data_IF_834091046468
#
_entry.id   IF_834091046468
#
_cell.length_a   1.000
_cell.length_b   1.000
_cell.length_c   1.000
_cell.angle_alpha   90.00
_cell.angle_beta   90.00
_cell.angle_gamma   90.00
#
_symmetry.space_group_name_H-M   'P 1'
#
loop_
_entity.id
_entity.type
_entity.pdbx_description
1 polymer ?
#
# COMPACT_ATOMS: atom_id res chain seq x y z
N UNK A 1 15.64 4.59 -13.46
CA UNK A 1 14.53 4.27 -14.98
C UNK A 1 13.70 5.83 -14.80
N UNK A 2 12.83 6.34 -13.97
CA UNK A 2 12.18 7.42 -13.42
C UNK A 2 12.87 8.63 -13.47
N UNK A 3 14.06 8.76 -12.57
CA UNK A 3 15.04 9.74 -12.64
C UNK A 3 15.44 9.91 -14.00
N UNK A 4 16.10 9.29 -14.32
CA UNK A 4 17.05 8.97 -16.07
C UNK A 4 16.13 10.05 -16.86
N UNK A 5 14.43 10.22 -16.73
CA UNK A 5 13.57 10.56 -17.51
C UNK A 5 13.44 11.76 -17.26
N UNK A 6 13.72 12.43 -16.33
CA UNK A 6 13.71 13.63 -15.78
C UNK A 6 12.79 13.70 -14.35
N UNK A 7 12.25 12.65 -13.77
CA UNK A 7 11.47 12.90 -12.76
C UNK A 7 12.13 13.24 -11.57
N UNK A 8 11.52 14.17 -10.65
CA UNK A 8 12.51 14.42 -9.41
C UNK A 8 11.46 13.90 -8.46
N UNK A 9 12.25 13.59 -6.88
CA UNK A 9 11.40 12.55 -6.05
C UNK A 9 12.15 13.62 -4.85
N UNK A 10 11.09 13.92 -4.34
CA UNK A 10 11.13 14.65 -2.72
C UNK A 10 10.48 13.99 -1.71
N UNK A 11 11.41 12.96 -1.27
CA UNK A 11 11.41 11.78 -0.14
C UNK A 11 11.05 12.58 1.40
N UNK A 12 10.72 12.43 2.49
CA UNK A 12 10.17 12.81 3.34
C UNK A 12 9.60 14.06 3.33
N UNK A 13 8.93 14.47 2.25
CA UNK A 13 8.05 15.60 1.83
C UNK A 13 6.69 15.39 2.34
N UNK A 14 6.11 15.73 3.61
CA UNK A 14 4.66 15.26 3.76
C UNK A 14 4.11 16.51 2.78
N UNK A 15 2.67 16.45 2.27
CA UNK A 15 1.70 17.43 1.74
C UNK A 15 0.72 17.64 3.07
N UNK A 16 0.86 18.68 3.09
CA UNK A 16 -0.13 19.27 4.59
C UNK A 16 -1.69 19.51 3.62
N UNK A 17 -1.39 20.24 2.48
CA UNK A 17 -2.57 21.18 1.99
C UNK A 17 -2.31 21.07 0.33
N UNK A 18 -3.76 20.89 -0.46
CA UNK A 18 -3.49 21.22 -1.83
C UNK A 18 -4.53 22.51 -1.90
N UNK A 19 -3.99 23.47 -2.62
CA UNK A 19 -4.66 24.50 -3.26
C UNK A 19 -5.11 24.76 -4.69
N UNK A 20 -6.11 24.43 -5.18
CA UNK A 20 -6.86 24.54 -6.78
C UNK A 20 -7.16 25.93 -7.62
N UNK A 21 -6.67 26.36 -6.87
CA UNK A 21 -6.78 28.33 -7.39
C UNK A 21 -5.48 27.74 -8.18
N UNK A 22 -5.95 28.37 -9.97
CA UNK A 22 -4.54 28.38 -10.68
C UNK A 22 -3.31 29.29 -10.63
N UNK A 23 -2.03 28.73 -10.44
CA UNK A 23 -1.42 27.66 -10.71
C UNK A 23 -1.93 26.72 -9.16
N UNK A 24 -2.36 25.58 -9.99
CA UNK A 24 -2.58 23.98 -8.71
C UNK A 24 -1.44 24.56 -7.85
N UNK A 25 -1.26 23.93 -6.87
CA UNK A 25 -0.20 24.71 -5.38
C UNK A 25 -0.42 23.40 -4.55
N UNK A 26 0.73 23.22 -3.67
CA UNK A 26 0.88 22.51 -2.70
C UNK A 26 1.68 22.98 -1.68
N UNK A 27 1.49 22.75 -0.16
CA UNK A 27 2.15 23.12 1.05
C UNK A 27 2.23 21.91 1.86
N UNK A 28 3.62 22.15 1.79
CA UNK A 28 4.58 20.46 2.71
C UNK A 28 4.12 20.93 4.20
N UNK A 29 4.37 20.19 4.44
CA UNK A 29 4.25 19.94 6.57
C UNK A 29 5.68 20.71 6.76
N UNK A 30 5.33 22.00 7.92
CA UNK A 30 6.76 22.98 8.38
C UNK A 30 7.49 23.40 7.42
N UNK A 31 7.15 23.67 5.75
CA UNK A 31 7.52 24.38 4.98
C UNK A 31 6.47 25.61 4.46
N UNK A 32 6.68 27.10 4.80
CA UNK A 32 5.32 27.56 4.60
C UNK A 32 5.28 27.93 3.29
N UNK A 33 6.15 27.78 2.36
CA UNK A 33 6.95 27.51 0.62
C UNK A 33 5.67 27.22 -0.05
N UNK A 34 5.00 28.09 -0.96
CA UNK A 34 3.92 27.22 -1.90
C UNK A 34 4.69 26.74 -2.83
N UNK A 35 4.27 25.72 -3.32
CA UNK A 35 5.26 24.97 -4.37
C UNK A 35 4.36 24.86 -5.84
N UNK A 36 4.16 25.59 -6.76
CA UNK A 36 2.51 25.72 -7.61
C UNK A 36 3.34 24.42 -8.94
N UNK A 37 2.40 24.25 -9.55
CA UNK A 37 2.57 23.64 -10.10
C UNK A 37 0.96 23.55 -11.23
N UNK A 38 1.53 23.30 -12.62
CA UNK A 38 0.17 23.36 -14.21
C UNK A 38 -0.70 22.09 -13.71
N UNK A 39 -0.61 20.95 -13.13
CA UNK A 39 -1.37 20.19 -13.03
C UNK A 39 -0.90 19.11 -11.04
N UNK A 40 -1.97 18.48 -10.51
CA UNK A 40 -1.51 18.12 -9.30
C UNK A 40 -2.36 16.08 -9.57
N UNK A 41 -2.22 15.24 -9.52
CA UNK A 41 -2.19 14.13 -9.28
C UNK A 41 -2.36 13.47 -7.63
N UNK A 42 -3.42 13.66 -7.08
CA UNK A 42 -3.62 12.67 -5.99
C UNK A 42 -3.47 11.16 -6.20
N UNK A 43 -2.08 10.38 -5.09
CA UNK A 43 -2.02 8.92 -5.40
C UNK A 43 -2.11 9.06 -3.94
N UNK A 44 -2.17 9.27 -2.91
CA UNK A 44 -1.60 9.38 -1.40
C UNK A 44 -2.42 7.89 -0.57
N UNK A 45 -3.07 7.33 -1.41
CA UNK A 45 -3.66 5.83 -0.62
C UNK A 45 -4.81 6.51 0.09
N UNK A 46 -4.32 5.97 1.46
CA UNK A 46 -5.42 6.08 2.83
C UNK A 46 -5.56 7.60 3.09
N UNK A 47 -4.27 8.19 3.01
CA UNK A 47 -4.54 9.57 3.38
C UNK A 47 -5.20 10.52 2.46
N UNK A 48 -5.73 9.80 1.05
CA UNK A 48 -6.43 10.77 0.11
C UNK A 48 -7.61 11.99 0.80
N UNK A 49 -8.48 10.88 1.29
CA UNK A 49 -9.66 11.55 1.87
C UNK A 49 -9.26 12.72 2.72
N UNK A 50 -8.17 12.84 3.49
CA UNK A 50 -7.82 14.16 4.66
C UNK A 50 -7.12 15.29 3.43
N UNK A 51 -6.86 14.82 2.43
CA UNK A 51 -5.82 15.63 1.66
C UNK A 51 -7.67 16.62 0.47
N UNK A 52 -8.70 15.86 0.45
CA UNK A 52 -9.19 16.10 -0.60
C UNK A 52 -10.37 16.44 0.33
N UNK A 53 -10.45 16.47 1.62
CA UNK A 53 -12.04 16.73 1.88
C UNK A 53 -12.22 18.88 2.42
N UNK A 54 -11.10 19.40 2.50
CA UNK A 54 -10.99 20.49 2.74
C UNK A 54 -11.04 21.26 0.75
N UNK A 55 -11.05 20.59 -0.05
CA UNK A 55 -11.50 20.61 -1.28
C UNK A 55 -13.02 20.44 -1.63
N UNK A 56 -13.78 19.72 -0.92
CA UNK A 56 -14.91 19.47 -0.98
C UNK A 56 -15.41 18.58 -1.27
N UNK A 57 -14.16 17.55 -1.49
CA UNK A 57 -14.03 15.90 -1.87
C UNK A 57 -14.18 14.88 -1.13
N UNK A 58 -15.53 14.32 -1.14
CA UNK A 58 -15.53 13.11 0.00
C UNK A 58 -15.77 11.88 -1.01
N UNK A 59 -14.71 11.04 -0.69
CA UNK A 59 -14.30 9.36 -0.43
C UNK A 59 -14.92 8.47 0.52
N UNK A 60 -15.45 7.59 0.26
CA UNK A 60 -15.68 7.06 1.34
C UNK A 60 -15.14 5.74 1.12
N UNK A 61 -13.60 6.00 1.03
CA UNK A 61 -12.42 5.61 1.40
C UNK A 61 -12.36 4.98 2.93
N UNK A 62 -12.14 3.65 2.63
CA UNK A 62 -11.09 3.07 4.39
C UNK A 62 -9.80 2.84 4.77
N UNK A 63 -9.04 2.21 5.52
CA UNK A 63 -8.12 1.65 5.29
C UNK A 63 -8.64 -0.26 5.79
N UNK A 64 -8.34 -0.96 4.82
CA UNK A 64 -7.90 -2.23 5.23
C UNK A 64 -6.87 -3.11 5.98
N UNK A 65 -6.18 -3.39 6.21
CA UNK A 65 -5.18 -3.72 6.98
C UNK A 65 -4.47 -5.19 6.50
N UNK A 66 -3.41 -5.77 5.75
CA UNK A 66 -3.21 -6.49 5.80
C UNK A 66 -1.84 -7.45 6.17
N UNK A 67 -1.52 -7.98 6.34
CA UNK A 67 0.07 -7.83 6.83
C UNK A 67 0.85 -9.19 6.08
N UNK A 68 1.98 -9.18 6.54
CA UNK A 68 3.12 -10.57 5.87
C UNK A 68 4.25 -10.72 6.81
N UNK A 69 4.90 -11.72 7.15
CA UNK A 69 5.47 -12.31 7.70
C UNK A 69 6.72 -12.87 6.77
N UNK A 70 8.08 -12.03 6.95
CA UNK A 70 9.11 -12.82 6.12
C UNK A 70 10.49 -13.48 6.66
N UNK A 71 10.74 -14.60 6.38
CA UNK A 71 11.85 -15.21 7.37
C UNK A 71 13.07 -15.81 5.91
N UNK A 72 14.30 -15.73 6.34
CA UNK A 72 15.44 -16.54 5.57
C UNK A 72 14.86 -17.62 5.70
N UNK A 73 15.23 -17.89 4.20
CA UNK A 73 14.97 -19.69 4.00
C UNK A 73 16.40 -20.39 4.12
N UNK A 74 16.57 -21.24 5.08
CA UNK A 74 17.62 -21.73 5.31
C UNK A 74 18.35 -22.26 4.27
N UNK A 75 17.08 -23.48 3.29
CA UNK A 75 17.61 -23.99 2.55
C UNK A 75 16.35 -24.01 1.07
N UNK A 76 16.94 -23.66 -0.17
CA UNK A 76 15.85 -23.38 -0.85
C UNK A 76 15.00 -24.74 -1.48
N UNK A 77 15.15 -25.92 -1.59
CA UNK A 77 14.83 -27.44 -1.62
C UNK A 77 13.26 -26.87 -0.73
N UNK A 78 13.41 -26.30 0.50
CA UNK A 78 12.42 -26.37 1.45
C UNK A 78 11.34 -25.30 0.97
N UNK A 79 11.46 -24.19 0.00
CA UNK A 79 10.67 -22.86 -0.11
C UNK A 79 10.03 -23.17 -1.44
N UNK A 80 8.83 -22.58 -1.52
CA UNK A 80 8.00 -22.46 -2.37
C UNK A 80 9.03 -21.99 -3.86
N UNK A 81 8.99 -22.67 -5.20
CA UNK A 81 9.41 -22.43 -6.18
C UNK A 81 8.69 -21.56 -7.13
N UNK A 82 7.21 -21.29 -6.90
CA UNK A 82 6.45 -20.55 -7.42
C UNK A 82 5.30 -19.61 -6.08
N UNK A 83 4.30 -18.85 -6.30
CA UNK A 83 3.65 -18.43 -5.65
C UNK A 83 2.73 -19.55 -5.22
N UNK A 84 1.87 -19.70 -3.91
CA UNK A 84 0.96 -20.69 -3.74
C UNK A 84 -0.04 -19.77 -2.84
N UNK A 85 -1.21 -19.76 -3.40
CA UNK A 85 -2.33 -19.22 -2.24
C UNK A 85 -2.89 -20.42 -1.67
N UNK A 86 -2.88 -20.31 -0.41
CA UNK A 86 -3.49 -21.08 0.87
C UNK A 86 -5.60 -20.25 0.41
N UNK A 87 -6.49 -21.04 -0.30
CA UNK A 87 -7.14 -20.20 -0.57
C UNK A 87 -8.72 -20.61 0.60
N UNK A 88 -8.28 -21.41 1.88
CA UNK A 88 -9.48 -21.08 3.09
C UNK A 88 -8.98 -20.11 3.79
N UNK A 89 -7.20 -19.67 3.95
CA UNK A 89 -6.87 -18.89 4.85
C UNK A 89 -6.94 -17.45 3.94
N UNK A 90 -7.28 -17.56 2.74
CA UNK A 90 -6.76 -16.38 1.54
C UNK A 90 -5.29 -15.90 1.58
N UNK A 91 -4.14 -16.81 1.92
CA UNK A 91 -2.89 -16.82 2.25
C UNK A 91 -2.11 -16.76 1.12
N UNK A 92 -0.94 -15.53 0.58
CA UNK A 92 -0.17 -15.89 -0.09
C UNK A 92 0.94 -16.30 0.30
N UNK A 93 1.57 -17.38 0.01
CA UNK A 93 3.33 -17.85 0.13
C UNK A 93 4.15 -17.35 -1.14
N UNK A 94 5.07 -16.59 -0.94
CA UNK A 94 6.35 -16.94 -1.85
C UNK A 94 7.80 -16.82 -2.05
N UNK A 95 8.74 -17.29 -2.58
CA UNK A 95 9.65 -17.14 -2.67
C UNK A 95 10.51 -15.61 -2.89
N UNK A 96 11.32 -14.81 -1.79
CA UNK A 96 11.79 -13.40 -3.01
C UNK A 96 13.25 -13.67 -2.15
N UNK A 97 14.12 -14.18 -3.75
CA UNK A 97 15.45 -14.41 -3.44
C UNK A 97 15.50 -15.51 -2.59
N UNK A 98 16.32 -15.21 -1.14
CA UNK A 98 16.39 -15.66 0.02
C UNK A 98 15.58 -15.75 1.17
N UNK A 99 14.60 -15.17 0.70
CA UNK A 99 13.78 -15.16 2.06
C UNK A 99 11.95 -15.85 1.17
N UNK A 100 11.43 -16.48 2.27
CA UNK A 100 9.63 -16.67 2.49
C UNK A 100 8.59 -15.52 2.59
N UNK A 101 8.21 -15.14 2.30
CA UNK A 101 7.40 -14.31 2.25
C UNK A 101 5.73 -14.89 2.55
N UNK A 102 5.17 -14.87 3.82
CA UNK A 102 3.58 -15.26 3.61
C UNK A 102 2.99 -13.52 4.12
N UNK A 103 1.74 -14.05 3.42
CA UNK A 103 1.47 -12.80 3.23
C UNK A 103 -0.43 -12.43 2.98
N UNK A 104 -1.19 -12.11 3.46
CA UNK A 104 -2.74 -12.51 4.00
C UNK A 104 -3.52 -11.14 4.86
N UNK A 105 -4.82 -11.69 5.20
CA UNK A 105 -5.05 -11.11 6.35
C UNK A 105 -6.06 -9.86 5.26
N UNK A 106 -7.67 -9.75 6.14
CA UNK A 106 -8.00 -8.11 5.46
C UNK A 106 -9.09 -8.14 6.60
N UNK A 107 -8.16 -6.99 7.42
CA UNK A 107 -8.43 -6.40 9.06
C UNK A 107 -9.31 -4.93 8.88
N UNK A 108 -10.40 -4.79 9.20
CA UNK A 108 -11.73 -3.75 8.78
C UNK A 108 -11.26 -3.04 10.53
N UNK A 109 -11.11 -1.79 10.25
CA UNK A 109 -11.60 -0.74 11.66
C UNK A 109 -10.05 -1.33 12.42
N UNK A 110 -9.05 -1.75 12.24
CA UNK A 110 -8.20 -2.12 12.89
C UNK A 110 -7.11 -0.15 12.93
N UNK A 111 -6.37 -0.19 13.70
CA UNK A 111 -5.35 1.06 13.65
C UNK A 111 -4.38 0.94 13.01
N UNK A 112 -3.40 2.27 12.91
CA UNK A 112 -2.08 1.73 12.42
C UNK A 112 -0.85 1.47 13.23
N UNK A 113 -1.10 1.48 14.35
CA UNK A 113 -0.38 1.14 15.45
C UNK A 113 -0.39 -0.33 15.98
N UNK A 114 -1.98 -0.59 16.25
CA UNK A 114 -1.91 -2.05 16.91
C UNK A 114 -1.62 -3.38 15.74
N UNK A 115 -1.50 -4.22 16.38
CA UNK A 115 -1.19 -5.05 15.78
C UNK A 115 -1.92 -6.31 15.47
N UNK A 116 -2.45 -7.34 14.96
CA UNK A 116 -3.27 -8.25 14.76
C UNK A 116 -2.81 -9.27 15.18
N UNK A 117 -2.94 -9.67 16.33
CA UNK A 117 -1.65 -11.32 16.94
C UNK A 117 -1.98 -12.16 16.12
N UNK A 118 -3.58 -12.41 16.13
CA UNK A 118 -4.47 -13.65 15.44
C UNK A 118 -4.10 -13.39 13.73
N UNK A 119 -3.97 -12.35 13.37
CA UNK A 119 -3.69 -12.52 11.75
C UNK A 119 -2.29 -13.21 11.63
N UNK A 120 -1.36 -12.85 12.34
CA UNK A 120 -0.09 -12.93 12.46
C UNK A 120 0.10 -14.60 12.58
N UNK A 121 -0.58 -15.06 13.55
CA UNK A 121 -0.52 -16.49 14.53
C UNK A 121 -1.22 -16.93 13.13
N UNK A 122 -2.23 -16.80 11.92
CA UNK A 122 -2.91 -17.79 11.05
C UNK A 122 -1.54 -17.33 10.01
N UNK A 123 -1.02 -16.60 9.62
CA UNK A 123 0.76 -16.78 8.80
C UNK A 123 1.41 -18.11 9.07
N UNK A 124 1.60 -17.74 10.28
CA UNK A 124 2.46 -18.40 10.74
C UNK A 124 2.04 -19.93 10.41
N UNK A 125 1.05 -20.02 11.01
CA UNK A 125 0.08 -21.43 10.53
C UNK A 125 0.10 -22.13 9.17
N UNK A 126 -0.07 -21.40 8.50
CA UNK A 126 -0.41 -21.36 6.87
C UNK A 126 0.86 -21.66 6.68
N UNK A 127 1.69 -21.22 6.82
CA UNK A 127 3.39 -21.18 6.61
C UNK A 127 4.21 -22.31 6.96
N UNK A 128 3.85 -22.57 8.22
CA UNK A 128 3.89 -24.30 8.73
C UNK A 128 3.76 -25.19 8.52
N UNK A 129 2.00 -25.07 7.65
CA UNK A 129 1.34 -26.09 7.15
C UNK A 129 1.65 -26.55 6.06
N UNK A 130 1.77 -25.78 5.35
CA UNK A 130 2.58 -25.87 3.78
C UNK A 130 4.09 -26.08 3.48
N UNK A 131 4.73 -25.14 4.46
CA UNK A 131 6.28 -25.20 3.76
C UNK A 131 7.03 -25.34 5.26
N UNK A 132 7.10 -26.25 6.10
CA UNK A 132 7.45 -26.46 7.87
C UNK A 132 8.85 -26.10 7.87
N UNK A 133 9.79 -26.23 7.19
CA UNK A 133 10.92 -25.85 7.11
C UNK A 133 11.26 -24.72 5.53
N UNK A 134 10.32 -24.33 5.41
CA UNK A 134 11.08 -22.98 4.43
C UNK A 134 11.49 -21.59 4.77
N UNK A 135 11.17 -21.43 6.27
CA UNK A 135 11.62 -20.20 7.04
C UNK A 135 12.06 -20.33 7.92
N UNK A 136 13.31 -19.96 8.78
CA UNK A 136 13.85 -19.51 10.09
C UNK A 136 13.14 -18.83 10.88
N UNK A 137 12.12 -19.08 11.38
CA UNK A 137 11.33 -18.54 12.38
C UNK A 137 11.84 -18.14 13.38
N UNK A 138 12.62 -18.49 13.95
CA UNK A 138 13.73 -18.20 15.44
C UNK A 138 14.44 -17.27 15.44
N UNK A 139 14.72 -16.35 14.24
CA UNK A 139 15.57 -15.39 14.37
C UNK A 139 15.28 -14.72 12.83
N UNK A 140 15.55 -13.37 12.62
CA UNK A 140 15.06 -11.94 12.11
C UNK A 140 14.01 -12.53 10.83
N UNK A 141 13.12 -12.60 11.46
CA UNK A 141 11.48 -12.46 11.14
C UNK A 141 11.33 -10.93 10.75
N UNK A 142 11.11 -10.65 9.91
CA UNK A 142 10.15 -8.84 9.61
C UNK A 142 8.88 -9.13 9.52
N UNK A 143 7.81 -8.48 10.49
CA UNK A 143 6.48 -8.52 10.20
C UNK A 143 5.91 -7.08 9.83
N UNK A 144 5.61 -7.33 8.87
CA UNK A 144 4.96 -5.84 8.11
C UNK A 144 3.38 -5.78 8.07
N UNK A 145 2.98 -4.73 8.39
CA UNK A 145 1.71 -4.10 8.21
C UNK A 145 1.36 -3.03 7.71
N UNK A 146 0.22 -3.52 6.57
CA UNK A 146 -0.06 -2.29 5.84
C UNK A 146 -1.48 -2.16 5.50
N UNK A 147 -1.74 -0.33 5.07
CA UNK A 147 -3.07 -0.27 4.71
C UNK A 147 -3.85 -0.26 3.48
N UNK A 148 -4.48 -1.49 3.03
CA UNK A 148 -5.23 -1.37 1.55
C UNK A 148 -5.87 0.10 1.35
N UNK A 149 -5.87 1.10 0.99
CA UNK A 149 -6.98 2.05 0.53
C UNK A 149 -8.41 1.43 -0.09
N UNK A 150 -9.32 1.09 0.45
CA UNK A 150 -10.32 0.42 -0.21
C UNK A 150 -11.94 1.36 -0.68
N UNK A 151 -12.03 1.11 -1.56
CA UNK A 151 -14.04 1.49 -1.98
C UNK A 151 -14.75 0.81 -1.27
N UNK A 152 -15.60 1.38 -1.36
CA UNK A 152 -16.74 0.10 -0.82
C UNK A 152 -17.43 -0.68 -1.95
N UNK A 153 -17.27 -0.52 -3.23
CA UNK A 153 -18.05 -0.44 -4.62
C UNK A 153 -16.95 -1.47 -5.48
N UNK A 154 -15.30 -0.81 -5.12
CA UNK A 154 -14.48 -1.98 -5.47
C UNK A 154 -13.37 -0.87 -6.22
N UNK A 155 -13.89 -0.73 -7.22
CA UNK A 155 -13.06 -0.38 -8.37
C UNK A 155 -12.44 1.61 -7.89
N UNK A 156 -11.02 1.63 -8.70
CA UNK A 156 -10.53 3.12 -7.98
C UNK A 156 -11.04 4.03 -9.38
N UNK A 157 -10.58 5.49 -8.45
CA UNK A 157 -10.69 6.42 -8.80
C UNK A 157 -9.97 6.88 -9.69
N UNK A 158 -10.13 7.11 -10.91
CA UNK A 158 -9.12 7.42 -11.72
C UNK A 158 -9.65 8.80 -12.59
N UNK A 159 -9.15 9.52 -12.75
CA UNK A 159 -8.99 10.76 -13.81
C UNK A 159 -9.78 12.25 -13.39
N UNK A 160 -10.57 13.14 -13.62
CA UNK A 160 -10.60 14.71 -13.23
C UNK A 160 -11.10 14.78 -11.84
N UNK A 161 -10.81 15.70 -10.63
CA UNK A 161 -11.67 15.47 -9.40
C UNK A 161 -12.74 16.68 -9.53
N UNK A 162 -13.23 17.33 -10.81
CA UNK A 162 -14.25 18.19 -10.58
C UNK A 162 -13.40 19.69 -10.37
N UNK A 163 -12.21 19.66 -9.91
CA UNK A 163 -11.70 21.27 -9.32
C UNK A 163 -10.26 21.23 -10.67
N UNK A 164 -10.49 22.84 -11.21
CA UNK A 164 -9.19 22.90 -12.07
C UNK A 164 -7.92 22.24 -11.62
N UNK A 165 -7.20 21.72 -12.41
CA UNK A 165 -5.94 21.14 -12.70
C UNK A 165 -5.80 19.77 -11.92
N UNK A 166 -6.80 19.42 -10.75
CA UNK A 166 -6.59 18.68 -9.95
C UNK A 166 -7.27 16.97 -10.86
N UNK A 167 -6.86 15.99 -10.57
CA UNK A 167 -6.38 14.58 -11.12
C UNK A 167 -6.46 13.79 -9.48
N UNK A 168 -6.86 12.47 -9.74
CA UNK A 168 -7.06 11.62 -8.91
C UNK A 168 -6.83 10.17 -9.20
N UNK A 169 -5.65 9.63 -8.66
CA UNK A 169 -5.21 8.16 -9.30
C UNK A 169 -5.15 7.16 -7.89
N UNK A 170 -6.37 6.92 -7.34
CA UNK A 170 -6.81 6.43 -5.85
C UNK A 170 -7.93 5.40 -5.80
N UNK A 171 -7.37 4.62 -4.71
CA UNK A 171 -8.70 3.76 -3.91
C UNK A 171 -8.20 2.23 -4.81
N UNK A 172 -7.47 2.13 -5.44
CA UNK A 172 -6.56 0.44 -5.98
C UNK A 172 -7.01 -0.44 -4.82
N UNK A 173 -7.16 -0.48 -3.74
CA UNK A 173 -7.45 -1.82 -2.67
C UNK A 173 -6.34 -2.82 -2.96
N UNK A 174 -6.42 -4.02 -3.03
CA UNK A 174 -5.65 -4.98 -2.83
C UNK A 174 -4.72 -4.95 -4.02
N UNK A 175 -5.38 -4.43 -5.29
CA UNK A 175 -4.74 -4.26 -6.66
C UNK A 175 -4.07 -3.59 -6.95
N UNK A 176 -3.74 -2.45 -6.58
CA UNK A 176 -2.88 -1.18 -6.98
C UNK A 176 -1.68 -1.59 -7.32
N UNK A 177 -0.95 -2.45 -7.19
CA UNK A 177 0.09 -3.01 -7.90
C UNK A 177 0.16 -3.48 -9.64
N UNK A 178 -0.91 -4.22 -9.52
CA UNK A 178 -1.24 -5.10 -10.58
C UNK A 178 -1.89 -3.99 -11.71
N UNK A 179 -2.54 -3.18 -11.23
CA UNK A 179 -3.26 -1.92 -11.82
C UNK A 179 -2.37 -0.52 -12.38
N UNK A 180 -0.99 -0.59 -11.93
CA UNK A 180 -0.07 0.50 -11.90
C UNK A 180 -0.30 0.82 -13.12
N UNK A 181 0.30 -0.51 -14.27
CA UNK A 181 0.96 0.28 -15.33
C UNK A 181 -0.69 0.77 -16.58
N UNK A 182 -1.74 0.22 -16.17
CA UNK A 182 -2.95 0.48 -16.59
C UNK A 182 -3.34 2.03 -16.10
N UNK A 183 -3.14 2.19 -15.03
CA UNK A 183 -3.50 3.62 -13.76
C UNK A 183 -2.79 4.63 -14.34
N UNK A 184 -1.63 4.24 -14.64
CA UNK A 184 -0.59 5.71 -14.43
C UNK A 184 -0.90 6.49 -15.95
#
# INVERSE_FOLDING_TARGET
AAQQMGVNFSFNTPVARIDTAQPATIYVANDPTAHHFDALVVCAGVQSPELLAPLGIRLPMRPVYGYSVSAHVPEPVFAPRSGVMDERYKVAISRMGQRVRVAGSAEIGGTPDATNQRALQTLYKVLSDWFPSAGRLSRGVQVWKGARPMLPDGPPVIGASGRPGLWLNLGHGALGFTLACGSG
#
